data_IF_453082987484
#
_entry.id   IF_453082987484
#
_cell.length_a   1.000
_cell.length_b   1.000
_cell.length_c   1.000
_cell.angle_alpha   90.00
_cell.angle_beta   90.00
_cell.angle_gamma   90.00
#
_symmetry.space_group_name_H-M   'P 1'
#
loop_
_entity.id
_entity.type
_entity.pdbx_description
1 polymer ?
#
# COMPACT_ATOMS: atom_id res chain seq x y z
N UNK A 1 11.29 -20.51 -10.28
CA UNK A 1 11.27 -19.05 -10.98
C UNK A 1 10.17 -18.60 -10.45
N UNK A 2 9.53 -17.33 -9.33
CA UNK A 2 8.65 -16.56 -8.98
C UNK A 2 8.71 -15.64 -9.72
N UNK A 3 7.82 -14.63 -10.43
CA UNK A 3 7.63 -13.99 -11.28
C UNK A 3 7.46 -12.61 -10.17
N UNK A 4 8.25 -11.61 -9.79
CA UNK A 4 7.85 -10.78 -9.31
C UNK A 4 6.87 -9.36 -10.47
N UNK A 5 5.95 -9.78 -10.37
CA UNK A 5 4.63 -8.97 -10.90
C UNK A 5 4.03 -8.28 -10.60
N UNK A 6 3.53 -8.06 -9.20
CA UNK A 6 2.86 -7.50 -8.45
C UNK A 6 3.27 -6.05 -7.91
N UNK A 7 4.13 -6.39 -7.50
CA UNK A 7 4.99 -4.99 -6.65
C UNK A 7 5.65 -3.74 -7.93
N UNK A 8 5.81 -4.18 -9.25
CA UNK A 8 5.71 -3.36 -10.47
C UNK A 8 4.51 -2.57 -10.72
N UNK A 9 3.28 -3.48 -10.48
CA UNK A 9 2.05 -2.15 -11.03
C UNK A 9 1.87 -1.31 -9.62
N UNK A 10 2.14 -1.10 -8.42
CA UNK A 10 1.87 -0.29 -7.66
C UNK A 10 3.01 0.79 -7.61
N UNK A 11 3.60 0.87 -8.73
CA UNK A 11 4.77 1.82 -8.64
C UNK A 11 3.72 3.26 -9.25
N UNK A 12 3.75 4.29 -8.65
CA UNK A 12 3.75 5.54 -9.14
C UNK A 12 3.83 6.38 -10.50
N UNK A 13 2.79 6.55 -11.22
CA UNK A 13 2.82 6.69 -12.57
C UNK A 13 3.38 6.28 -13.77
N UNK A 14 2.97 4.73 -13.83
CA UNK A 14 2.55 3.98 -14.79
C UNK A 14 1.56 3.53 -15.73
N UNK A 15 0.45 3.94 -15.20
CA UNK A 15 -0.52 3.84 -14.93
C UNK A 15 -1.18 4.90 -16.32
N UNK A 16 -1.37 4.87 -16.96
CA UNK A 16 -2.18 6.05 -18.45
C UNK A 16 -3.31 6.45 -18.54
N UNK A 17 -3.98 5.86 -17.48
CA UNK A 17 -5.10 6.60 -17.00
C UNK A 17 -5.83 5.40 -15.62
N UNK A 18 -6.73 6.39 -15.19
CA UNK A 18 -7.46 6.20 -13.74
C UNK A 18 -8.27 4.80 -13.59
N UNK A 19 -8.81 4.58 -14.92
CA UNK A 19 -9.64 3.18 -14.85
C UNK A 19 -8.37 1.97 -15.06
N UNK A 20 -7.28 2.26 -15.46
CA UNK A 20 -6.25 1.28 -15.80
C UNK A 20 -5.91 0.78 -14.37
N UNK A 21 -5.58 1.84 -13.55
CA UNK A 21 -5.20 1.91 -12.01
C UNK A 21 -6.21 1.11 -11.21
N UNK A 22 -7.46 1.34 -11.56
CA UNK A 22 -8.85 0.93 -10.92
C UNK A 22 -8.75 -0.50 -10.86
N UNK A 23 -8.53 -0.92 -12.01
CA UNK A 23 -8.57 -2.53 -12.73
C UNK A 23 -7.50 -3.16 -11.92
N UNK A 24 -6.29 -2.54 -12.16
CA UNK A 24 -4.84 -3.42 -11.56
C UNK A 24 -5.26 -2.98 -10.04
N UNK A 25 -5.58 -2.42 -9.29
CA UNK A 25 -6.08 -2.24 -7.80
C UNK A 25 -6.71 -3.50 -7.35
N UNK A 26 -8.19 -3.65 -8.56
CA UNK A 26 -9.01 -4.77 -7.82
C UNK A 26 -8.54 -6.30 -8.11
N UNK A 27 -7.80 -6.17 -9.43
CA UNK A 27 -6.85 -7.54 -9.58
C UNK A 27 -6.42 -7.91 -8.44
N UNK A 28 -5.43 -7.35 -8.10
CA UNK A 28 -4.75 -7.59 -6.64
C UNK A 28 -5.33 -7.96 -5.43
N UNK A 29 -6.13 -6.93 -5.36
CA UNK A 29 -6.97 -7.26 -4.14
C UNK A 29 -7.35 -8.84 -4.32
N UNK A 30 -8.05 -9.42 -5.18
CA UNK A 30 -8.49 -10.43 -5.54
C UNK A 30 -7.51 -11.11 -4.95
N UNK A 31 -6.77 -11.47 -5.90
CA UNK A 31 -5.36 -12.06 -5.98
C UNK A 31 -4.54 -12.01 -3.80
N UNK A 32 -4.61 -10.89 -3.64
CA UNK A 32 -3.98 -10.98 -1.97
C UNK A 32 -5.43 -11.64 -0.90
N UNK A 33 -6.55 -11.42 -1.96
CA UNK A 33 -7.65 -11.94 -0.37
C UNK A 33 -7.46 -13.86 -0.44
N UNK A 34 -7.36 -14.73 -1.83
CA UNK A 34 -7.30 -15.67 -1.79
C UNK A 34 -6.21 -16.26 -1.24
N UNK A 35 -5.02 -15.66 -0.58
CA UNK A 35 -4.37 -16.28 0.33
C UNK A 35 -3.63 -15.06 1.02
N UNK A 36 -4.15 -14.47 1.88
CA UNK A 36 -3.62 -13.30 2.94
C UNK A 36 -3.00 -13.02 3.43
N UNK A 37 -1.14 -12.93 3.69
CA UNK A 37 -0.13 -12.69 4.32
C UNK A 37 -0.31 -11.63 5.28
N UNK A 38 -0.85 -11.86 6.77
CA UNK A 38 -1.27 -11.03 7.72
C UNK A 38 0.39 -10.41 7.88
N UNK A 39 -0.12 -8.80 7.87
CA UNK A 39 0.54 -7.99 8.56
C UNK A 39 0.87 -8.12 9.49
N UNK A 40 2.08 -8.30 10.66
CA UNK A 40 1.91 -8.11 11.75
C UNK A 40 2.62 -6.98 12.40
N UNK A 41 1.67 -6.11 12.79
CA UNK A 41 2.13 -4.77 13.11
C UNK A 41 3.22 -4.79 14.48
N UNK A 42 4.52 -3.99 13.73
CA UNK A 42 5.80 -3.82 14.46
C UNK A 42 5.73 -2.65 15.35
N UNK A 43 4.65 -2.11 15.44
CA UNK A 43 4.87 -0.62 16.32
C UNK A 43 3.06 -0.60 16.77
N UNK A 44 3.33 -0.25 18.24
CA UNK A 44 1.64 -0.63 18.71
C UNK A 44 0.65 1.02 18.26
N UNK A 45 -0.09 0.76 19.13
CA UNK A 45 -1.27 2.17 18.37
C UNK A 45 -0.58 3.39 18.77
N UNK A 46 -0.06 3.07 20.01
CA UNK A 46 0.05 4.21 20.70
C UNK A 46 1.56 4.91 20.20
N UNK A 47 2.70 3.92 19.36
CA UNK A 47 3.57 4.20 18.77
C UNK A 47 2.94 5.26 17.78
N UNK A 48 2.49 4.90 16.86
CA UNK A 48 2.12 5.74 15.44
C UNK A 48 1.22 6.70 16.26
N UNK A 49 0.23 6.92 16.93
CA UNK A 49 0.01 8.02 17.34
C UNK A 49 1.17 8.88 18.34
N UNK A 50 2.06 8.77 18.85
CA UNK A 50 2.84 9.79 19.07
C UNK A 50 4.04 9.87 17.97
N UNK A 51 4.39 9.42 17.22
CA UNK A 51 4.72 9.79 15.96
C UNK A 51 3.59 10.52 14.85
N UNK A 52 2.43 10.65 15.17
CA UNK A 52 1.17 11.76 14.06
C UNK A 52 1.88 13.15 15.14
N UNK A 53 1.90 12.95 16.32
CA UNK A 53 1.87 14.36 17.38
C UNK A 53 3.66 15.22 16.97
N UNK A 54 4.63 13.78 17.03
CA UNK A 54 5.88 14.72 16.53
C UNK A 54 6.13 15.30 15.58
N UNK A 55 5.28 15.35 14.66
CA UNK A 55 5.64 16.31 13.49
C UNK A 55 4.71 17.68 13.84
N UNK A 56 5.03 18.21 14.71
CA UNK A 56 4.59 19.51 14.32
C UNK A 56 4.21 20.16 12.88
N UNK A 57 3.08 20.84 12.95
CA UNK A 57 2.22 21.39 12.01
C UNK A 57 3.38 22.02 10.96
N UNK A 58 3.39 21.09 9.82
CA UNK A 58 4.86 21.85 8.63
C UNK A 58 4.24 23.17 7.92
N UNK A 59 4.62 23.88 8.81
CA UNK A 59 4.46 25.62 8.28
C UNK A 59 3.33 25.38 6.90
N UNK A 60 2.35 25.73 7.36
CA UNK A 60 2.00 26.45 6.17
C UNK A 60 1.31 27.98 6.86
#
# INVERSE_FOLDING_TARGET
>A
MSTSGAAKKLRRGVHGSVQALERDIRAWLADWNDNPRPFTWTKTADEVAAYCTRIPDSGH
#
